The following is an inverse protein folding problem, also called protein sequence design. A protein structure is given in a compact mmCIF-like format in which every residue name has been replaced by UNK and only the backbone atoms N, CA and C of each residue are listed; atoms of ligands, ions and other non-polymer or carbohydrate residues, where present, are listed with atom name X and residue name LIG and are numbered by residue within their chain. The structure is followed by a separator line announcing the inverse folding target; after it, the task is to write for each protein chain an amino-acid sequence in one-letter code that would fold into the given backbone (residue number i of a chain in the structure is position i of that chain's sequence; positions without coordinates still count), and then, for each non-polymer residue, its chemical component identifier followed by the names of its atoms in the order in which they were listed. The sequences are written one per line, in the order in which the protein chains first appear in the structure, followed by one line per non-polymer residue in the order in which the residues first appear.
data_IF_211393565059
#
_entry.id   IF_211393565059
#
_cell.length_a   1.000
_cell.length_b   1.000
_cell.length_c   1.000
_cell.angle_alpha   90.00
_cell.angle_beta   90.00
_cell.angle_gamma   90.00
#
_symmetry.space_group_name_H-M   'P 1'
#
loop_
_entity.id
_entity.type
_entity.pdbx_description
1 polymer ?
#
# COMPACT_ATOMS: atom_id res chain seq x y z
N UNK A 1 -11.01 -19.69 -2.11
CA UNK A 1 -9.83 -19.92 -1.42
C UNK A 1 -9.52 -19.94 -0.43
N UNK A 2 -9.95 -21.14 0.35
CA UNK A 2 -10.37 -21.22 1.80
C UNK A 2 -8.92 -21.44 2.51
N UNK A 3 -7.84 -21.28 2.19
CA UNK A 3 -6.78 -21.60 2.96
C UNK A 3 -5.79 -21.01 2.64
N UNK A 4 -5.45 -20.25 1.08
CA UNK A 4 -4.45 -19.47 1.01
C UNK A 4 -4.24 -17.64 1.60
N UNK A 5 -5.42 -17.27 2.24
CA UNK A 5 -5.23 -15.67 2.50
C UNK A 5 -4.07 -15.73 3.56
N UNK A 6 -4.08 -16.69 4.61
CA UNK A 6 -2.93 -16.07 5.50
C UNK A 6 -1.70 -16.52 5.02
N UNK A 7 -1.27 -17.38 4.03
CA UNK A 7 0.06 -16.76 3.69
C UNK A 7 0.27 -16.09 2.78
N UNK A 8 -0.74 -15.44 1.82
CA UNK A 8 -0.96 -14.31 1.02
C UNK A 8 -0.81 -13.27 1.58
N UNK A 9 -1.13 -12.94 3.02
CA UNK A 9 -1.32 -11.97 4.06
C UNK A 9 0.13 -11.55 4.74
N UNK A 10 0.83 -13.16 4.78
CA UNK A 10 2.19 -13.45 5.64
C UNK A 10 3.25 -12.74 4.20
N UNK A 11 3.22 -13.06 2.94
CA UNK A 11 3.81 -12.70 1.74
C UNK A 11 3.96 -11.44 1.88
N UNK A 12 2.73 -10.58 1.65
CA UNK A 12 2.43 -9.09 1.74
C UNK A 12 3.50 -8.61 2.56
N UNK A 13 3.45 -9.05 3.95
CA UNK A 13 4.05 -8.63 5.53
C UNK A 13 5.82 -9.17 4.84
N UNK A 14 6.03 -9.80 4.14
CA UNK A 14 7.50 -10.60 3.85
C UNK A 14 8.32 -9.42 2.58
N UNK A 15 6.99 -9.02 1.76
CA UNK A 15 7.09 -7.72 0.33
C UNK A 15 7.69 -6.50 1.39
N UNK A 16 7.38 -6.14 2.73
CA UNK A 16 7.29 -5.00 3.44
C UNK A 16 8.79 -4.58 4.27
N UNK A 17 9.31 -6.48 3.94
CA UNK A 17 10.69 -6.34 4.31
C UNK A 17 11.83 -6.45 3.46
N UNK A 18 10.87 -7.07 2.31
CA UNK A 18 11.81 -6.50 1.08
C UNK A 18 12.14 -5.02 0.68
N UNK A 19 11.24 -4.18 1.29
CA UNK A 19 11.06 -3.19 0.02
C UNK A 19 12.31 -1.98 1.23
N UNK A 20 11.81 -2.56 2.15
CA UNK A 20 13.08 -1.71 3.36
C UNK A 20 14.29 -2.46 3.36
N UNK A 21 14.54 -3.37 2.02
CA UNK A 21 16.38 -3.79 2.15
C UNK A 21 17.14 -3.21 0.54
N UNK A 22 15.91 -3.70 -0.37
CA UNK A 22 16.10 -3.04 -1.13
C UNK A 22 16.57 -1.46 -1.34
N UNK A 23 15.93 -0.56 -0.83
CA UNK A 23 16.02 0.87 -0.35
C UNK A 23 16.92 1.34 0.45
N UNK A 24 17.35 0.49 1.30
CA UNK A 24 18.50 0.50 2.17
C UNK A 24 20.18 0.02 1.50
N UNK A 25 19.84 -1.16 0.63
CA UNK A 25 20.91 -1.42 0.01
C UNK A 25 21.56 -0.86 -1.29
N UNK A 26 20.62 -0.10 -2.47
CA UNK A 26 20.67 0.83 -2.93
C UNK A 26 21.45 2.32 -2.21
N UNK A 27 20.94 2.75 -1.30
CA UNK A 27 22.13 3.41 -0.82
C UNK A 27 22.91 3.59 -0.23
N UNK A 28 22.75 2.11 0.40
CA UNK A 28 24.37 2.31 0.92
C UNK A 28 25.42 1.42 -0.06
N UNK A 29 25.22 0.96 -1.52
CA UNK A 29 25.80 0.90 -2.99
C UNK A 29 26.06 2.18 -3.69
N UNK A 30 25.23 2.93 -3.46
CA UNK A 30 25.33 5.24 -3.97
C UNK A 30 24.91 4.34 -5.04
N UNK A 31 23.88 3.95 -5.66
CA UNK A 31 23.65 3.44 -7.03
C UNK A 31 21.91 3.88 -7.12
N UNK A 32 21.73 4.99 -6.19
CA UNK A 32 20.47 5.33 -6.48
C UNK A 32 20.43 6.22 -7.69
N UNK A 33 19.17 5.75 -8.83
CA UNK A 33 19.09 6.22 -10.04
C UNK A 33 17.85 7.08 -9.83
N UNK A 34 16.84 8.30 -10.88
CA UNK A 34 16.11 8.70 -10.79
C UNK A 34 15.13 7.53 -11.47
N UNK A 35 15.23 6.46 -12.53
CA UNK A 35 14.55 5.58 -12.86
C UNK A 35 14.59 4.50 -11.71
N UNK A 36 14.82 4.41 -10.72
CA UNK A 36 15.29 3.17 -10.10
C UNK A 36 14.07 3.62 -9.09
N UNK A 37 13.90 4.75 -8.56
CA UNK A 37 12.92 5.99 -7.58
C UNK A 37 11.39 5.44 -8.06
N UNK A 38 11.35 6.31 -9.48
CA UNK A 38 10.03 5.59 -10.42
C UNK A 38 9.67 3.66 -10.37
N UNK A 39 10.71 3.03 -10.12
CA UNK A 39 10.35 1.86 -10.54
C UNK A 39 10.25 1.11 -8.83
N UNK A 40 10.79 1.42 -8.17
CA UNK A 40 10.33 1.47 -6.49
C UNK A 40 9.16 1.76 -5.91
N UNK A 41 8.52 2.81 -6.68
CA UNK A 41 6.96 3.82 -6.59
C UNK A 41 6.33 2.51 -7.34
N UNK A 42 6.38 1.75 -8.52
CA UNK A 42 5.68 0.88 -9.06
C UNK A 42 5.67 -0.50 -8.12
N UNK A 43 6.51 -1.02 -7.95
CA UNK A 43 6.48 -1.86 -6.99
C UNK A 43 5.66 -1.83 -5.47
N UNK A 44 5.52 -1.11 -5.71
CA UNK A 44 4.70 -0.33 -4.43
C UNK A 44 3.65 -0.37 -4.11
N UNK A 45 3.19 0.19 -5.22
CA UNK A 45 1.55 -0.18 -6.03
C UNK A 45 1.24 -1.68 -5.90
N UNK A 46 1.56 -2.18 -6.73
CA UNK A 46 1.80 -3.94 -6.60
C UNK A 46 1.67 -4.49 -5.48
N UNK A 47 2.85 -4.17 -4.54
CA UNK A 47 2.64 -5.32 -3.39
C UNK A 47 1.76 -4.76 -2.12
N UNK A 48 1.87 -3.76 -2.02
CA UNK A 48 0.82 -2.78 -1.00
C UNK A 48 -0.57 -2.16 -1.85
N UNK A 49 -0.54 -1.33 -2.84
CA UNK A 49 -2.02 -1.55 -3.28
C UNK A 49 -2.78 -2.23 -4.18
N UNK A 50 -2.38 -3.21 -4.53
CA UNK A 50 -2.89 -4.50 -5.82
C UNK A 50 -3.21 -5.84 -5.15
N UNK A 51 -1.76 -6.14 -4.10
CA UNK A 51 -1.84 -7.56 -3.41
C UNK A 51 -2.93 -7.14 -2.37
N UNK A 52 -3.37 -6.74 -1.44
CA UNK A 52 -3.71 -6.12 -0.25
C UNK A 52 -5.05 -6.57 -1.01
N UNK A 53 -5.86 -5.37 -2.11
CA UNK A 53 -6.86 -5.32 -2.34
C UNK A 53 -7.43 -6.83 -3.06
N UNK A 54 -6.70 -7.41 -3.64
CA UNK A 54 -6.94 -9.05 -3.90
C UNK A 54 -7.59 -9.75 -3.17
N UNK A 55 -6.24 -9.81 -2.05
CA UNK A 55 -6.61 -10.09 -0.77
C UNK A 55 -7.81 -10.23 0.22
N UNK A 56 -8.08 -8.60 -0.11
CA UNK A 56 -9.71 -8.96 0.79
C UNK A 56 -10.96 -8.96 -0.07
N UNK A 57 -10.84 -8.96 -1.67
CA UNK A 57 -11.66 -9.22 -2.78
C UNK A 57 -12.14 -11.22 -2.30
N UNK A 58 -10.58 -11.30 -2.12
CA UNK A 58 -10.89 -13.27 -2.16
C UNK A 58 -11.49 -13.55 -0.73
N UNK A 59 -11.70 -12.54 0.55
CA UNK A 59 -12.35 -12.64 1.43
C UNK A 59 -13.91 -12.57 1.83
N UNK A 60 -14.21 -11.84 1.01
CA UNK A 60 -15.74 -11.39 0.75
C UNK A 60 -16.55 -12.09 -0.78
N UNK A 61 -17.60 -12.10 -0.46
CA UNK A 61 -18.44 -12.35 -1.76
C UNK A 61 -18.41 -11.02 -2.55
N UNK A 62 -18.55 -11.48 -3.95
CA UNK A 62 -18.54 -10.05 -5.05
C UNK A 62 -19.73 -9.20 -4.30
N UNK A 63 -19.60 -7.71 -4.41
CA UNK A 63 -20.37 -6.97 -4.18
C UNK A 63 -20.15 -5.82 -4.90
N UNK A 64 -21.16 -4.70 -5.34
CA UNK A 64 -20.72 -3.54 -5.94
C UNK A 64 -19.97 -2.67 -5.23
N UNK A 65 -19.79 -2.78 -3.82
CA UNK A 65 -18.91 -1.74 -2.93
C UNK A 65 -17.67 -2.31 -2.36
N UNK A 66 -17.72 -3.57 -3.24
CA UNK A 66 -16.30 -4.32 -2.76
C UNK A 66 -15.33 -4.05 -3.87
N UNK A 67 -16.22 -4.51 -5.00
CA UNK A 67 -15.50 -3.49 -6.47
C UNK A 67 -15.23 -2.29 -6.45
N UNK A 68 -16.38 -1.47 -6.31
CA UNK A 68 -15.68 -0.20 -5.62
C UNK A 68 -14.45 0.08 -5.02
N UNK A 69 -14.50 -0.48 -4.12
CA UNK A 69 -12.94 -0.28 -2.88
C UNK A 69 -12.15 -1.22 -3.75
N UNK A 70 -12.02 -2.21 -4.43
CA UNK A 70 -11.42 -2.71 -5.09
C UNK A 70 -9.86 -2.38 -6.24
N UNK A 71 -11.39 -1.00 -7.06
CA UNK A 71 -10.50 -0.46 -8.05
C UNK A 71 -9.65 0.67 -7.17
N UNK A 72 -10.65 1.37 -6.68
CA UNK A 72 -10.27 2.66 -5.69
C UNK A 72 -8.91 2.68 -5.03
N UNK A 73 -8.42 1.32 -4.53
CA UNK A 73 -7.94 1.15 -3.14
C UNK A 73 -6.02 1.24 -4.06
N UNK A 74 -5.68 0.83 -5.05
CA UNK A 74 -4.93 0.71 -5.77
C UNK A 74 -4.36 2.25 -6.32
N UNK A 75 -6.17 2.90 -7.16
CA UNK A 75 -5.74 4.03 -7.82
C UNK A 75 -5.30 5.29 -7.10
N UNK A 76 -5.59 5.12 -5.66
CA UNK A 76 -5.68 5.91 -4.73
C UNK A 76 -3.97 6.01 -4.43
N UNK A 77 -3.50 4.79 -3.93
CA UNK A 77 -1.97 4.37 -3.88
C UNK A 77 -1.10 5.73 -5.15
N UNK A 78 -1.61 4.95 -6.34
CA UNK A 78 -0.96 5.32 -7.36
C UNK A 78 -1.32 6.90 -7.17
N UNK A 79 -1.99 7.48 -7.30
CA UNK A 79 -2.25 9.01 -7.19
C UNK A 79 -1.48 9.85 -6.06
N UNK A 80 -1.29 8.84 -5.11
CA UNK A 80 -0.22 9.15 -3.79
C UNK A 80 0.87 9.28 -3.89
N UNK A 81 1.32 8.24 -4.46
CA UNK A 81 2.82 7.90 -4.96
C UNK A 81 3.39 9.19 -5.97
N UNK A 82 2.81 9.06 -7.21
CA UNK A 82 2.94 10.30 -8.07
C UNK A 82 2.87 11.74 -7.54
N UNK A 83 2.06 11.86 -6.61
CA UNK A 83 2.37 13.44 -5.82
C UNK A 83 3.65 13.24 -5.04
N UNK A 84 4.17 11.86 -4.49
CA UNK A 84 5.26 12.22 -3.52
C UNK A 84 6.51 12.60 -4.39
N UNK A 85 6.35 11.80 -5.58
CA UNK A 85 7.80 11.17 -6.99
C UNK A 85 7.95 13.21 -7.09
N UNK A 86 6.55 13.99 -7.48
CA UNK A 86 6.79 15.14 -7.83
C UNK A 86 6.94 16.14 -7.09
N UNK A 87 6.49 16.17 -5.37
CA UNK A 87 6.82 17.08 -4.23
C UNK A 87 7.37 16.26 -3.51
N UNK A 88 8.78 16.04 -3.60
CA UNK A 88 9.48 15.99 -2.67
C UNK A 88 8.93 16.79 -1.30
N UNK A 89 8.33 16.45 0.05
CA UNK A 89 7.67 17.40 0.61
C UNK A 89 8.82 17.62 1.80
N UNK A 90 9.36 18.77 1.87
CA UNK A 90 10.44 19.84 2.67
C UNK A 90 9.51 19.93 4.06
N UNK A 91 9.53 19.31 4.85
CA UNK A 91 9.00 19.39 6.70
C UNK A 91 7.44 18.90 7.10
N UNK A 92 6.47 18.44 5.95
CA UNK A 92 5.41 17.80 6.58
C UNK A 92 4.81 16.28 5.88
N UNK A 93 4.52 15.18 6.46
CA UNK A 93 4.08 14.04 6.26
C UNK A 93 2.45 14.25 5.63
N UNK A 94 2.76 13.89 4.28
CA UNK A 94 0.85 13.99 3.74
C UNK A 94 0.26 12.57 3.57
N UNK A 95 -0.76 12.56 4.23
CA UNK A 95 -1.79 11.17 4.49
C UNK A 95 -0.55 9.89 5.02
N UNK A 96 -1.26 8.33 4.70
CA UNK A 96 -1.47 7.60 5.24
C UNK A 96 -0.68 6.81 4.04
N UNK A 97 0.53 6.27 4.58
CA UNK A 97 1.97 5.01 3.84
C UNK A 97 0.93 4.52 3.10
N UNK A 98 1.42 3.96 1.65
CA UNK A 98 0.61 2.99 1.02
C UNK A 98 1.24 2.32 1.35
N UNK A 99 2.75 1.51 2.33
CA UNK A 99 2.73 0.55 2.79
C UNK A 99 1.97 0.52 4.40
N UNK A 100 1.84 0.99 4.99
CA UNK A 100 1.01 1.00 5.93
C UNK A 100 -0.12 0.67 5.67
N UNK A 101 -0.75 1.68 4.75
CA UNK A 101 -2.47 0.95 4.30
C UNK A 101 -2.50 -0.48 4.32
N UNK A 102 -1.41 -1.04 3.17
CA UNK A 102 -1.10 -2.39 2.40
C UNK A 102 -1.22 -3.27 3.76
N UNK A 103 -0.37 -2.93 4.36
CA UNK A 103 0.13 -3.92 5.30
C UNK A 103 -1.14 -3.95 6.40
N UNK A 104 -2.11 -2.74 7.29
CA UNK A 104 -2.89 -3.04 7.56
C UNK A 104 -4.52 -3.78 7.38
N UNK A 105 -4.51 -3.95 5.95
CA UNK A 105 -5.12 -4.75 5.52
C UNK A 105 -4.62 -6.40 5.93
N UNK A 106 -3.27 -6.44 5.14
CA UNK A 106 -2.57 -7.92 5.36
C UNK A 106 -2.30 -8.58 7.00
N UNK A 107 -2.54 -7.31 8.01
CA UNK A 107 -2.67 -7.80 9.18
C UNK A 107 -4.23 -8.50 9.74
N UNK A 108 -4.94 -7.40 9.45
CA UNK A 108 -6.23 -7.88 9.71
C UNK A 108 -6.84 -9.40 8.78
N UNK A 109 -6.49 -9.48 7.46
CA UNK A 109 -6.53 -10.73 7.07
C UNK A 109 -6.02 -11.66 8.01
N UNK A 110 -4.87 -12.12 8.05
CA UNK A 110 -4.15 -12.95 9.40
C UNK A 110 -5.09 -13.21 10.60
N UNK A 111 -5.60 -12.22 10.96
CA UNK A 111 -6.85 -12.58 12.60
C UNK A 111 -8.11 -13.02 11.48
N UNK A 112 -8.45 -13.42 10.17
CA UNK A 112 -9.44 -13.27 9.52
C UNK A 112 -10.51 -12.39 9.37
N UNK A 113 -10.25 -11.43 10.00
CA UNK A 113 -11.06 -9.91 9.75
C UNK A 113 -10.29 -9.02 8.44
N UNK A 114 -11.82 -9.05 7.46
CA UNK A 114 -11.49 -7.62 6.33
C UNK A 114 -12.74 -7.09 6.37
N UNK A 115 -12.75 -6.25 6.01
CA UNK A 115 -13.98 -5.12 5.80
C UNK A 115 -13.58 -4.36 4.05
N UNK A 116 -14.68 -4.67 3.57
CA UNK A 116 -14.59 -3.36 2.38
C UNK A 116 -14.80 -1.83 2.44
N UNK A 117 -15.50 -1.50 3.22
CA UNK A 117 -15.82 -0.02 3.99
C UNK A 117 -14.08 0.34 4.95
N UNK A 118 -13.87 -0.64 5.09
CA UNK A 118 -11.91 0.03 6.03
C UNK A 118 -10.77 -0.02 4.78
N UNK A 119 -11.31 -0.88 4.15
CA UNK A 119 -10.32 -0.83 2.56
C UNK A 119 -10.73 0.80 1.98
N UNK A 120 -11.80 0.89 1.41
CA UNK A 120 -12.32 2.15 0.93
C UNK A 120 -12.11 3.46 1.91
N UNK A 121 -12.13 3.94 3.42
CA UNK A 121 -11.86 4.35 4.06
C UNK A 121 -10.17 4.57 3.86
N UNK A 122 -9.76 3.40 4.17
CA UNK A 122 -8.03 3.63 3.76
C UNK A 122 -7.45 3.91 2.41
N UNK A 123 -8.09 4.36 1.58
CA UNK A 123 -7.76 4.36 -0.02
C UNK A 123 -8.19 5.79 0.14
N UNK A 124 -9.15 6.51 0.64
CA UNK A 124 -9.73 7.56 0.98
C UNK A 124 -8.84 8.50 2.13
N UNK A 125 -8.32 7.76 3.13
CA UNK A 125 -6.98 8.33 4.04
C UNK A 125 -6.22 8.51 3.08
N UNK A 126 -5.44 7.70 2.30
CA UNK A 126 -4.33 7.81 1.65
C UNK A 126 -4.17 8.82 0.10
N UNK A 127 -5.43 9.49 -0.02
CA UNK A 127 -5.37 10.46 -1.46
C UNK A 127 -5.93 12.43 -0.13
N UNK A 128 -6.57 11.94 1.52
CA UNK A 128 -6.68 12.85 1.92
C UNK A 128 -5.33 13.87 2.44
N UNK A 129 -5.12 15.06 2.46
CA UNK A 129 -4.46 15.94 2.30
C UNK A 129 -4.18 16.18 4.19
N UNK A 130 -4.44 14.84 5.30
CA UNK A 130 -4.18 15.52 6.65
C UNK A 130 -2.76 15.70 6.74
N UNK A 131 -2.39 17.04 7.36
CA UNK A 131 -0.97 17.02 7.31
C UNK A 131 -0.98 17.03 8.60
N UNK A 132 0.55 16.16 9.17
CA UNK A 132 0.58 16.28 10.45
C UNK A 132 1.66 17.01 10.93
N UNK A 133 1.65 18.42 11.61
CA UNK A 133 2.98 19.25 11.92
C UNK A 133 4.06 18.01 12.58
N UNK A 134 5.32 18.47 12.16
CA UNK A 134 6.61 17.93 13.11
C UNK A 134 6.33 18.81 14.34
N UNK A 135 6.15 17.58 15.64
CA UNK A 135 6.85 17.96 16.56
C UNK A 135 7.97 18.52 17.17
#
# INVERSE_FOLDING_TARGET
MNGYYKMAAFLILLAALCDVFDGKLARMLHVDSPMGVELDSLADIVSFGVAPAILVHTMHTPSPLLTLAFIAFPIAGAWRLGRFNIKPTVGYYMGVPITLAGLTLAVLALFSFSSPLLMLLLAILMVSPIRIPKL
#
